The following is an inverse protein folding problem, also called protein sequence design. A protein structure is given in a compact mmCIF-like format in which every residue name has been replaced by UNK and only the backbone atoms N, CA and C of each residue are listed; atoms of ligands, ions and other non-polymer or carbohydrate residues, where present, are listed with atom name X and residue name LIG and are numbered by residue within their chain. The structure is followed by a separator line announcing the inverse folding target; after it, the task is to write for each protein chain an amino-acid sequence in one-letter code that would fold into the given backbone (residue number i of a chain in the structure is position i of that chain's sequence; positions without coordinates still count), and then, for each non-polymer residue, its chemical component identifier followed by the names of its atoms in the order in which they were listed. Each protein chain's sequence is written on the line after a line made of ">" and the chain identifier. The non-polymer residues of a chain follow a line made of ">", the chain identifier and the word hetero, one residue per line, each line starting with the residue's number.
data_IF_105515427160
#
_entry.id   IF_105515427160
#
_cell.length_a   1.000
_cell.length_b   1.000
_cell.length_c   1.000
_cell.angle_alpha   90.00
_cell.angle_beta   90.00
_cell.angle_gamma   90.00
#
_symmetry.space_group_name_H-M   'P 1'
#
loop_
_entity.id
_entity.type
_entity.pdbx_description
1 polymer ?
#
# COMPACT_ATOMS: atom_id res chain seq x y z
N UNK A 1 -111.01 54.19 -4.31
CA UNK A 1 -111.64 55.32 -4.53
C UNK A 1 -110.14 56.13 -5.05
N UNK A 2 -109.90 56.46 -5.89
CA UNK A 2 -110.22 57.47 -6.84
C UNK A 2 -109.55 58.96 -5.74
N UNK A 3 -108.03 59.91 -6.43
CA UNK A 3 -108.31 59.95 -7.65
C UNK A 3 -106.51 61.11 -7.46
N UNK A 4 -105.72 61.26 -8.70
CA UNK A 4 -105.33 62.41 -8.57
C UNK A 4 -104.19 63.37 -7.88
N UNK A 5 -102.96 63.77 -8.32
CA UNK A 5 -102.45 64.98 -8.89
C UNK A 5 -101.32 64.48 -9.29
N UNK A 6 -101.09 65.43 -10.90
CA UNK A 6 -99.89 65.65 -11.20
C UNK A 6 -99.57 67.11 -10.82
N UNK A 7 -98.01 67.23 -11.26
CA UNK A 7 -97.23 68.40 -11.79
C UNK A 7 -95.54 68.79 -11.03
N UNK A 8 -94.74 69.06 -12.18
CA UNK A 8 -94.72 69.69 -13.31
C UNK A 8 -93.24 69.89 -13.32
N UNK A 9 -92.67 69.40 -14.83
CA UNK A 9 -91.39 70.06 -15.50
C UNK A 9 -89.90 70.30 -14.74
N UNK A 10 -88.87 70.05 -15.32
CA UNK A 10 -88.63 69.79 -16.82
C UNK A 10 -87.23 71.03 -16.58
N UNK A 11 -85.82 69.84 -16.95
CA UNK A 11 -84.52 70.91 -17.47
C UNK A 11 -83.48 69.84 -17.80
N UNK A 12 -83.19 69.56 -19.16
CA UNK A 12 -82.00 69.01 -19.18
C UNK A 12 -80.23 70.02 -18.55
N UNK A 13 -79.94 68.51 -18.95
CA UNK A 13 -78.39 68.20 -19.49
C UNK A 13 -77.42 67.34 -19.43
N UNK A 14 -76.82 67.01 -20.88
CA UNK A 14 -75.87 66.68 -21.47
C UNK A 14 -75.25 65.45 -20.67
N UNK A 15 -75.04 64.61 -21.51
CA UNK A 15 -73.63 63.71 -21.63
C UNK A 15 -72.64 63.70 -21.40
N UNK A 16 -71.56 62.65 -20.53
CA UNK A 16 -70.13 63.12 -20.17
C UNK A 16 -69.87 61.66 -19.82
N UNK A 17 -69.32 60.37 -20.34
CA UNK A 17 -69.18 59.44 -19.95
C UNK A 17 -67.34 59.49 -19.58
N UNK A 18 -67.37 58.46 -18.61
CA UNK A 18 -66.14 57.79 -18.07
C UNK A 18 -65.85 56.34 -17.64
N UNK A 19 -65.75 55.32 -18.66
CA UNK A 19 -65.50 54.39 -18.36
C UNK A 19 -64.01 54.35 -18.03
N UNK A 20 -63.64 54.03 -16.71
CA UNK A 20 -62.34 53.58 -16.09
C UNK A 20 -62.22 52.29 -16.80
N UNK A 21 -61.65 51.79 -18.00
CA UNK A 21 -61.24 50.45 -17.61
C UNK A 21 -59.88 49.95 -17.04
N UNK A 22 -59.75 49.85 -15.86
CA UNK A 22 -59.30 49.20 -15.44
C UNK A 22 -58.34 47.57 -15.91
N UNK A 23 -57.52 48.09 -16.63
CA UNK A 23 -56.63 46.81 -17.21
C UNK A 23 -55.98 46.02 -15.87
N UNK A 24 -57.17 44.41 -15.88
CA UNK A 24 -56.58 43.88 -15.03
C UNK A 24 -55.39 43.22 -15.58
N UNK A 25 -54.13 42.98 -15.34
CA UNK A 25 -53.19 42.31 -15.62
C UNK A 25 -53.25 40.86 -15.78
N UNK A 26 -53.23 39.98 -16.21
CA UNK A 26 -53.38 38.37 -15.66
C UNK A 26 -52.24 38.10 -14.57
N UNK A 27 -53.18 38.05 -13.36
CA UNK A 27 -51.85 37.45 -12.47
C UNK A 27 -51.40 35.80 -12.86
N UNK A 28 -50.24 35.84 -12.31
CA UNK A 28 -49.79 34.38 -12.66
C UNK A 28 -50.58 33.82 -11.74
N UNK A 29 -50.60 32.41 -12.34
CA UNK A 29 -51.60 31.24 -11.40
C UNK A 29 -50.81 31.01 -10.42
N UNK A 30 -51.29 30.83 -8.95
CA UNK A 30 -50.58 30.26 -7.83
C UNK A 30 -49.63 28.86 -7.90
N UNK A 31 -50.40 27.92 -8.70
CA UNK A 31 -49.21 26.82 -9.44
C UNK A 31 -47.73 27.53 -9.48
N UNK A 32 -47.54 28.54 -10.56
CA UNK A 32 -46.27 28.90 -11.14
C UNK A 32 -45.79 29.50 -10.22
N UNK A 33 -45.88 30.12 -8.84
CA UNK A 33 -45.81 30.58 -7.85
C UNK A 33 -44.35 29.84 -6.55
N UNK A 34 -45.34 28.67 -6.98
CA UNK A 34 -45.11 27.18 -5.60
C UNK A 34 -44.12 26.41 -6.56
N UNK A 35 -44.12 26.33 -8.02
CA UNK A 35 -43.19 25.73 -8.65
C UNK A 35 -41.74 26.71 -8.91
N UNK A 36 -41.78 27.67 -8.88
CA UNK A 36 -40.77 29.04 -8.87
C UNK A 36 -39.98 28.72 -7.66
N UNK A 37 -40.78 28.92 -6.43
CA UNK A 37 -40.15 28.56 -4.92
C UNK A 37 -39.35 26.99 -4.85
N UNK A 38 -40.05 26.53 -5.43
CA UNK A 38 -39.54 24.98 -5.32
C UNK A 38 -38.21 25.03 -6.00
N UNK A 39 -38.50 25.43 -7.03
CA UNK A 39 -36.63 25.42 -7.51
C UNK A 39 -35.51 25.95 -7.46
N UNK A 40 -35.74 27.05 -6.33
CA UNK A 40 -35.33 28.21 -5.99
C UNK A 40 -34.77 26.93 -4.73
N UNK A 41 -35.43 26.40 -3.71
CA UNK A 41 -35.37 25.55 -2.52
C UNK A 41 -34.59 24.21 -3.09
N UNK A 42 -34.79 23.57 -4.18
CA UNK A 42 -34.13 22.54 -4.39
C UNK A 42 -32.35 23.20 -5.31
N UNK A 43 -32.17 23.91 -5.74
CA UNK A 43 -30.98 24.59 -6.40
C UNK A 43 -30.51 25.20 -5.45
N UNK A 44 -30.74 25.67 -4.11
CA UNK A 44 -30.22 26.08 -2.92
C UNK A 44 -29.87 25.82 -2.09
N UNK A 45 -30.76 25.24 -0.88
CA UNK A 45 -30.71 24.46 -0.48
C UNK A 45 -30.65 22.52 -0.86
N UNK A 46 -31.35 22.50 -1.22
CA UNK A 46 -31.23 20.91 -2.01
C UNK A 46 -29.68 20.83 -2.84
N UNK A 47 -29.17 21.89 -3.06
CA UNK A 47 -27.79 21.88 -3.65
C UNK A 47 -26.68 21.30 -2.84
N UNK A 48 -26.33 22.13 -1.31
CA UNK A 48 -25.28 21.30 -0.19
C UNK A 48 -25.16 19.93 -0.41
N UNK A 49 -23.99 19.47 -0.71
CA UNK A 49 -23.86 18.26 -1.04
C UNK A 49 -24.02 17.72 0.91
N UNK A 50 -24.78 16.81 1.10
CA UNK A 50 -25.03 16.22 2.90
C UNK A 50 -26.39 15.86 3.07
N UNK A 51 -26.94 15.23 4.36
CA UNK A 51 -27.93 14.43 4.69
C UNK A 51 -29.24 15.76 4.32
N UNK A 52 -29.01 17.03 5.06
CA UNK A 52 -29.70 18.08 4.99
C UNK A 52 -30.27 18.35 3.76
N UNK A 53 -28.75 18.72 2.92
CA UNK A 53 -29.60 18.98 1.39
C UNK A 53 -30.15 17.84 0.68
N UNK A 54 -29.88 16.70 0.95
CA UNK A 54 -30.91 15.20 0.29
C UNK A 54 -32.06 15.27 0.56
N UNK A 55 -32.67 15.75 2.58
CA UNK A 55 -33.59 15.46 2.57
C UNK A 55 -34.60 16.67 1.79
N UNK A 56 -33.98 18.32 1.83
CA UNK A 56 -34.89 19.09 1.22
C UNK A 56 -35.11 18.49 -0.73
N UNK A 57 -33.85 17.47 -1.41
CA UNK A 57 -34.08 16.90 -2.75
C UNK A 57 -35.44 15.87 -2.52
N UNK A 58 -35.29 14.84 -1.37
CA UNK A 58 -36.79 13.86 -1.36
C UNK A 58 -38.02 14.99 -1.21
N UNK A 59 -37.79 16.15 0.14
CA UNK A 59 -39.43 16.38 -0.11
C UNK A 59 -39.84 17.31 -1.63
N UNK A 60 -38.60 17.89 -2.01
CA UNK A 60 -39.32 18.26 -3.51
C UNK A 60 -39.13 17.19 -4.47
N UNK A 61 -38.79 16.41 -4.16
CA UNK A 61 -39.30 15.07 -5.42
C UNK A 61 -40.94 15.01 -5.58
N UNK A 62 -40.93 14.77 -4.13
CA UNK A 62 -42.56 14.27 -3.43
C UNK A 62 -43.48 15.39 -4.27
N UNK A 63 -43.04 16.42 -3.84
CA UNK A 63 -43.30 17.49 -4.50
C UNK A 63 -43.92 17.82 -5.66
N UNK A 64 -43.04 17.55 -6.57
CA UNK A 64 -42.39 17.73 -8.17
C UNK A 64 -43.63 17.36 -8.85
N UNK A 65 -44.00 15.74 -8.05
CA UNK A 65 -44.98 15.12 -8.65
C UNK A 65 -46.82 15.56 -8.23
N UNK A 66 -46.86 16.83 -7.41
CA UNK A 66 -48.01 17.29 -7.43
C UNK A 66 -48.21 18.57 -8.17
N UNK A 67 -47.15 19.19 -8.23
CA UNK A 67 -46.70 20.01 -9.38
C UNK A 67 -47.08 20.15 -10.53
N UNK A 68 -46.62 19.04 -11.48
CA UNK A 68 -46.21 18.56 -12.74
C UNK A 68 -45.57 20.04 -13.92
N UNK A 69 -44.85 20.89 -13.08
CA UNK A 69 -44.13 21.44 -13.72
C UNK A 69 -42.39 20.47 -14.52
N UNK A 70 -42.49 20.47 -15.38
CA UNK A 70 -40.99 20.07 -15.97
C UNK A 70 -39.94 20.70 -15.55
N UNK A 71 -39.63 22.00 -15.42
CA UNK A 71 -39.06 23.00 -14.41
C UNK A 71 -38.25 22.36 -13.32
N UNK A 72 -39.07 21.94 -12.52
CA UNK A 72 -39.07 21.28 -11.18
C UNK A 72 -38.79 19.93 -11.59
N UNK A 73 -39.50 19.42 -11.99
CA UNK A 73 -38.39 17.80 -12.41
C UNK A 73 -36.81 17.70 -12.53
N UNK A 74 -36.75 18.63 -13.55
CA UNK A 74 -35.40 18.76 -14.04
C UNK A 74 -34.51 19.36 -12.83
N UNK A 75 -34.86 20.26 -11.83
CA UNK A 75 -34.03 20.67 -10.55
C UNK A 75 -34.00 19.62 -10.13
N UNK A 76 -34.92 19.26 -9.57
CA UNK A 76 -35.26 17.37 -9.10
C UNK A 76 -33.63 16.90 -9.69
N UNK A 77 -33.91 16.86 -10.60
CA UNK A 77 -32.74 16.06 -11.06
C UNK A 77 -31.32 16.70 -11.53
N UNK A 78 -31.25 17.54 -11.52
CA UNK A 78 -29.40 18.07 -10.99
C UNK A 78 -29.38 18.24 -10.05
N UNK A 79 -30.19 18.78 -8.85
CA UNK A 79 -30.30 18.27 -7.49
C UNK A 79 -29.27 16.74 -7.54
N UNK A 80 -30.15 16.02 -7.63
CA UNK A 80 -30.08 14.49 -7.56
C UNK A 80 -28.52 13.92 -7.85
N UNK A 81 -28.60 14.72 -9.28
CA UNK A 81 -27.25 14.23 -9.72
C UNK A 81 -26.03 14.84 -9.71
N UNK A 82 -25.70 16.05 -8.55
CA UNK A 82 -24.78 16.63 -7.27
C UNK A 82 -24.85 15.80 -5.98
N UNK A 83 -25.84 15.16 -6.04
CA UNK A 83 -25.60 14.33 -4.94
C UNK A 83 -24.75 12.56 -4.97
N UNK A 84 -25.04 12.43 -6.83
CA UNK A 84 -24.76 11.19 -6.96
C UNK A 84 -25.38 9.68 -7.43
N UNK A 85 -26.57 10.46 -7.00
CA UNK A 85 -27.91 9.22 -7.07
C UNK A 85 -28.26 9.90 -8.73
N UNK A 86 -27.49 8.87 -9.88
CA UNK A 86 -27.80 8.79 -11.11
C UNK A 86 -29.01 7.90 -11.56
N UNK A 87 -29.52 6.68 -10.77
CA UNK A 87 -30.64 6.26 -11.27
C UNK A 87 -31.92 7.03 -10.84
N UNK A 88 -32.31 8.01 -9.72
CA UNK A 88 -32.90 8.54 -9.24
C UNK A 88 -33.16 10.06 -10.24
N UNK A 89 -31.60 10.48 -10.41
CA UNK A 89 -31.71 11.98 -11.14
C UNK A 89 -32.18 11.43 -12.60
N UNK A 90 -32.28 10.66 -13.18
CA UNK A 90 -32.79 9.63 -14.86
C UNK A 90 -33.92 9.71 -14.67
N UNK A 91 -34.93 9.17 -13.52
CA UNK A 91 -35.80 9.30 -13.76
C UNK A 91 -36.77 10.84 -13.38
N UNK A 92 -36.28 11.52 -12.49
CA UNK A 92 -36.56 12.73 -13.00
C UNK A 92 -36.24 13.87 -14.00
N UNK A 93 -35.74 13.20 -15.12
CA UNK A 93 -35.14 13.64 -16.29
C UNK A 93 -36.72 13.33 -16.91
N UNK A 94 -36.55 11.64 -17.03
CA UNK A 94 -37.57 11.16 -17.84
C UNK A 94 -39.06 11.37 -17.54
N UNK A 95 -39.56 11.95 -15.90
CA UNK A 95 -40.30 12.35 -16.04
C UNK A 95 -40.64 14.00 -16.51
N UNK A 96 -39.64 14.91 -16.38
CA UNK A 96 -39.48 15.94 -17.14
C UNK A 96 -40.39 15.92 -18.50
N UNK A 97 -39.16 14.98 -19.20
CA UNK A 97 -39.69 14.47 -20.19
C UNK A 97 -41.24 14.49 -21.12
N UNK A 98 -41.58 13.29 -20.12
CA UNK A 98 -43.06 13.07 -19.78
C UNK A 98 -44.23 14.02 -19.85
N UNK A 99 -43.94 14.98 -19.08
CA UNK A 99 -45.10 16.05 -19.40
C UNK A 99 -44.50 17.23 -20.49
N UNK A 100 -43.38 17.44 -21.02
CA UNK A 100 -42.64 18.46 -21.77
C UNK A 100 -41.89 17.34 -22.70
N UNK A 101 -42.30 16.79 -23.99
CA UNK A 101 -41.15 16.39 -24.99
C UNK A 101 -40.45 17.25 -25.50
N UNK A 102 -40.63 18.63 -25.31
CA UNK A 102 -39.84 19.59 -25.88
C UNK A 102 -38.67 20.07 -25.30
N UNK A 103 -38.59 19.92 -23.45
CA UNK A 103 -37.80 20.00 -22.54
C UNK A 103 -36.57 19.31 -23.03
N UNK A 104 -35.65 19.87 -23.88
CA UNK A 104 -34.12 19.51 -24.04
C UNK A 104 -33.23 19.31 -23.13
N UNK A 105 -33.46 20.67 -22.00
CA UNK A 105 -32.21 20.18 -20.86
C UNK A 105 -32.63 19.30 -20.07
N UNK A 106 -33.33 18.41 -20.21
CA UNK A 106 -33.30 17.23 -19.57
C UNK A 106 -33.69 15.72 -20.55
N UNK A 107 -33.63 16.00 -21.81
CA UNK A 107 -33.12 15.02 -22.77
C UNK A 107 -31.42 15.18 -22.43
N UNK A 108 -31.33 15.85 -22.32
CA UNK A 108 -29.53 16.31 -21.99
C UNK A 108 -28.80 15.59 -21.07
N UNK A 109 -29.63 15.80 -19.73
CA UNK A 109 -29.40 15.27 -18.36
C UNK A 109 -29.56 14.04 -18.78
N UNK A 110 -30.64 13.24 -19.01
CA UNK A 110 -30.89 11.88 -19.60
C UNK A 110 -29.94 11.16 -19.84
N UNK A 111 -29.92 11.61 -21.37
CA UNK A 111 -28.35 10.98 -22.31
C UNK A 111 -27.17 10.68 -21.74
N UNK A 112 -26.88 12.36 -20.74
CA UNK A 112 -25.79 12.24 -20.46
C UNK A 112 -25.52 11.10 -18.89
N UNK A 113 -26.48 11.21 -18.24
CA UNK A 113 -26.57 10.29 -17.08
C UNK A 113 -26.05 8.59 -16.87
N UNK A 114 -26.79 8.54 -18.54
CA UNK A 114 -26.86 7.32 -18.56
C UNK A 114 -25.64 6.29 -19.64
N UNK A 115 -24.83 7.84 -20.05
CA UNK A 115 -23.04 7.54 -20.24
C UNK A 115 -22.83 7.50 -19.42
N UNK A 116 -22.70 8.23 -18.20
CA UNK A 116 -21.96 8.35 -17.29
C UNK A 116 -22.50 6.93 -16.30
N UNK A 117 -23.24 6.22 -16.38
CA UNK A 117 -23.50 4.75 -15.90
C UNK A 117 -23.01 3.86 -16.85
N UNK A 118 -22.09 4.20 -18.18
CA UNK A 118 -21.99 2.74 -18.94
C UNK A 118 -23.35 2.46 -19.16
N UNK A 119 -24.27 2.79 -19.25
CA UNK A 119 -25.20 2.29 -20.19
C UNK A 119 -26.04 2.51 -21.61
N UNK A 120 -24.92 2.65 -22.41
CA UNK A 120 -24.49 3.20 -23.73
C UNK A 120 -25.95 3.05 -24.70
N UNK A 121 -26.18 1.33 -24.39
CA UNK A 121 -27.48 1.56 -25.21
C UNK A 121 -28.79 2.44 -24.69
N UNK A 122 -29.02 2.40 -23.50
CA UNK A 122 -30.03 3.09 -22.99
C UNK A 122 -29.99 4.47 -23.54
N UNK A 123 -28.66 4.95 -23.40
CA UNK A 123 -28.47 6.32 -23.74
C UNK A 123 -28.68 6.65 -25.51
N UNK A 124 -28.43 5.55 -26.13
CA UNK A 124 -28.59 5.54 -27.96
C UNK A 124 -29.92 5.45 -27.73
N UNK A 125 -30.81 4.75 -27.29
CA UNK A 125 -32.23 4.47 -27.55
C UNK A 125 -32.93 6.31 -26.79
N UNK A 126 -32.26 6.59 -25.94
CA UNK A 126 -32.78 7.99 -25.88
C UNK A 126 -32.75 8.93 -26.58
N UNK A 127 -30.85 8.92 -27.35
CA UNK A 127 -30.81 9.99 -28.27
C UNK A 127 -31.70 9.80 -29.65
N UNK A 128 -32.00 8.19 -30.08
CA UNK A 128 -32.82 8.21 -30.75
C UNK A 128 -34.32 8.64 -30.66
N UNK A 129 -34.96 8.37 -29.62
CA UNK A 129 -36.18 9.16 -29.13
C UNK A 129 -36.04 10.69 -29.33
N UNK A 130 -35.14 11.09 -28.55
CA UNK A 130 -34.75 13.07 -29.02
C UNK A 130 -34.82 12.91 -30.28
N UNK A 131 -34.25 12.46 -31.42
CA UNK A 131 -33.63 12.64 -32.50
C UNK A 131 -35.18 12.97 -33.27
N UNK A 132 -36.55 12.02 -32.82
CA UNK A 132 -37.61 12.70 -33.71
C UNK A 132 -38.55 13.75 -32.65
N UNK A 133 -38.45 14.21 -32.12
CA UNK A 133 -38.61 15.42 -31.28
C UNK A 133 -37.57 16.81 -31.65
N UNK A 134 -36.93 16.40 -32.10
CA UNK A 134 -36.08 17.89 -32.31
C UNK A 134 -36.42 18.33 -33.93
N UNK A 135 -36.99 19.35 -33.96
CA UNK A 135 -37.30 20.68 -35.02
C UNK A 135 -36.05 19.87 -36.08
N UNK A 136 -36.89 19.43 -37.06
CA UNK A 136 -36.28 19.70 -38.85
C UNK A 136 -36.38 21.14 -39.56
N UNK A 137 -36.82 22.12 -39.20
CA UNK A 137 -36.53 23.50 -39.68
C UNK A 137 -35.86 24.88 -38.16
N UNK A 138 -35.33 25.43 -38.98
CA UNK A 138 -35.10 26.96 -38.19
C UNK A 138 -35.91 27.38 -37.43
N UNK A 139 -35.15 27.93 -36.04
CA UNK A 139 -36.45 28.33 -34.91
C UNK A 139 -36.13 29.61 -34.99
N UNK A 140 -36.76 30.38 -34.22
CA UNK A 140 -36.69 31.99 -33.24
C UNK A 140 -35.35 31.55 -32.43
N UNK A 141 -34.40 32.23 -32.58
CA UNK A 141 -33.08 32.70 -31.79
C UNK A 141 -32.95 32.28 -30.61
N UNK A 142 -34.19 32.68 -29.97
CA UNK A 142 -34.41 32.17 -28.40
C UNK A 142 -34.28 30.26 -28.22
N UNK A 143 -35.38 30.04 -29.09
CA UNK A 143 -35.35 28.98 -28.97
C UNK A 143 -34.63 28.16 -29.86
N UNK A 144 -33.69 28.40 -31.19
CA UNK A 144 -32.57 27.97 -31.78
C UNK A 144 -31.50 27.68 -30.50
N UNK A 145 -31.45 28.40 -29.43
CA UNK A 145 -30.03 28.14 -29.18
C UNK A 145 -30.02 26.85 -27.88
N UNK A 146 -31.32 26.36 -27.75
CA UNK A 146 -31.35 25.30 -26.88
C UNK A 146 -31.57 23.71 -27.66
N UNK A 147 -31.77 23.70 -29.12
CA UNK A 147 -31.52 22.86 -29.84
C UNK A 147 -30.21 22.80 -30.42
N UNK A 148 -29.31 24.14 -30.91
CA UNK A 148 -28.03 23.99 -30.89
C UNK A 148 -26.95 23.36 -29.69
N UNK A 149 -27.42 24.06 -28.18
CA UNK A 149 -26.38 23.06 -27.47
C UNK A 149 -27.01 21.63 -27.14
N UNK A 150 -28.25 21.63 -27.07
CA UNK A 150 -28.22 19.74 -27.52
C UNK A 150 -27.76 18.99 -28.72
N UNK A 151 -27.29 20.10 -29.59
CA UNK A 151 -26.60 19.39 -30.72
C UNK A 151 -25.10 19.53 -30.67
N UNK A 152 -24.65 20.03 -30.11
CA UNK A 152 -23.56 20.06 -29.53
C UNK A 152 -22.61 19.37 -28.33
N UNK A 153 -23.93 18.52 -27.76
CA UNK A 153 -23.76 17.62 -26.80
C UNK A 153 -24.13 16.30 -27.21
N UNK A 154 -24.81 16.21 -28.39
CA UNK A 154 -25.15 14.96 -29.02
C UNK A 154 -23.78 14.73 -30.25
N UNK A 155 -23.09 15.88 -30.95
CA UNK A 155 -21.72 15.50 -31.24
C UNK A 155 -20.77 15.04 -30.70
N UNK A 156 -20.64 15.47 -29.26
CA UNK A 156 -19.77 15.26 -28.26
C UNK A 156 -19.97 13.85 -27.55
N UNK A 157 -21.18 13.43 -27.36
CA UNK A 157 -21.09 11.91 -27.12
C UNK A 157 -21.22 10.85 -28.40
N UNK A 158 -21.88 11.42 -29.49
CA UNK A 158 -21.21 10.54 -30.93
C UNK A 158 -19.93 10.20 -30.85
N UNK A 159 -19.14 11.28 -30.80
CA UNK A 159 -17.48 11.23 -31.21
C UNK A 159 -17.21 10.32 -29.81
N UNK A 160 -17.44 10.37 -28.56
CA UNK A 160 -17.34 9.69 -27.73
C UNK A 160 -18.00 7.94 -27.63
N UNK A 161 -18.70 7.93 -28.17
CA UNK A 161 -19.13 6.55 -28.94
C UNK A 161 -18.40 5.83 -29.72
N UNK A 162 -18.05 6.57 -31.14
CA UNK A 162 -17.43 5.95 -32.22
C UNK A 162 -15.30 6.07 -31.48
N UNK A 163 -15.27 6.72 -30.34
CA UNK A 163 -13.85 6.82 -30.51
C UNK A 163 -13.67 6.49 -29.25
N UNK A 164 -13.32 6.76 -27.96
CA UNK A 164 -13.02 6.37 -26.31
C UNK A 164 -13.83 4.99 -26.37
N UNK A 165 -15.34 4.66 -26.73
CA UNK A 165 -15.80 3.81 -26.52
C UNK A 165 -16.60 2.91 -27.58
N UNK A 166 -16.03 2.80 -28.42
CA UNK A 166 -16.01 2.36 -29.71
C UNK A 166 -16.33 0.44 -29.62
N UNK A 167 -15.15 0.25 -28.99
CA UNK A 167 -15.53 -1.20 -28.66
C UNK A 167 -16.44 -1.81 -27.78
N UNK A 168 -17.12 -0.76 -27.13
CA UNK A 168 -18.45 -1.65 -25.70
C UNK A 168 -19.28 -0.82 -26.83
N UNK A 169 -19.79 0.09 -27.55
CA UNK A 169 -21.16 -0.16 -28.16
C UNK A 169 -21.42 -0.16 -28.95
N UNK A 170 -22.43 -0.79 -29.80
CA UNK A 170 -22.82 -1.22 -31.07
C UNK A 170 -22.86 -0.17 -31.72
N UNK A 171 -22.31 -0.67 -32.91
CA UNK A 171 -21.97 0.56 -34.20
C UNK A 171 -23.66 0.44 -34.46
N UNK A 172 -24.17 -0.54 -34.60
CA UNK A 172 -25.88 0.01 -35.52
C UNK A 172 -26.86 0.38 -34.09
N UNK A 173 -26.68 0.36 -33.38
CA UNK A 173 -27.56 1.42 -32.16
C UNK A 173 -27.10 2.88 -32.67
N UNK A 174 -25.37 3.05 -32.45
CA UNK A 174 -24.95 4.49 -32.91
C UNK A 174 -25.50 5.03 -34.10
N UNK A 175 -25.42 3.85 -35.08
CA UNK A 175 -25.74 4.61 -36.45
C UNK A 175 -27.12 4.77 -36.50
N UNK A 176 -28.40 3.89 -35.95
CA UNK A 176 -29.69 4.57 -35.82
C UNK A 176 -29.71 5.60 -34.91
N UNK A 177 -29.16 5.79 -34.02
CA UNK A 177 -29.47 7.07 -32.79
C UNK A 177 -29.06 8.54 -33.67
N UNK A 178 -27.96 8.15 -34.61
CA UNK A 178 -27.54 9.28 -35.92
C UNK A 178 -28.33 9.76 -37.02
N UNK A 179 -28.96 8.33 -37.26
CA UNK A 179 -30.22 8.58 -38.23
C UNK A 179 -31.42 9.24 -37.91
N UNK A 180 -31.56 9.07 -36.84
CA UNK A 180 -33.10 9.86 -36.12
C UNK A 180 -32.37 11.39 -35.91
N UNK A 181 -31.22 12.02 -35.48
CA UNK A 181 -30.79 13.20 -35.38
C UNK A 181 -30.66 13.94 -36.59
N UNK A 182 -30.32 13.31 -37.57
CA UNK A 182 -29.62 13.53 -39.03
C UNK A 182 -31.02 14.50 -39.61
N UNK A 183 -32.08 14.62 -38.98
CA UNK A 183 -33.16 15.33 -40.42
C UNK A 183 -33.26 16.57 -39.01
N UNK A 184 -32.63 16.66 -38.04
CA UNK A 184 -32.93 18.13 -37.52
C UNK A 184 -31.54 19.08 -37.81
N UNK A 185 -30.39 18.36 -38.26
CA UNK A 185 -28.89 19.37 -38.63
C UNK A 185 -29.46 19.86 -39.71
N UNK A 186 -30.13 20.94 -39.93
CA UNK A 186 -30.23 21.90 -40.55
C UNK A 186 -29.49 23.19 -40.32
N UNK A 187 -28.89 23.96 -41.56
CA UNK A 187 -28.07 25.33 -41.37
C UNK A 187 -26.74 25.31 -40.34
N UNK A 188 -26.73 26.23 -39.03
CA UNK A 188 -25.60 25.93 -38.58
C UNK A 188 -25.72 24.50 -37.00
N UNK A 189 -26.33 23.97 -37.33
CA UNK A 189 -26.76 22.64 -35.99
C UNK A 189 -25.56 21.90 -37.06
N UNK A 190 -25.52 21.62 -38.24
CA UNK A 190 -24.90 20.42 -38.86
C UNK A 190 -23.41 20.92 -38.15
N UNK A 191 -22.98 22.18 -38.99
CA UNK A 191 -21.84 22.49 -38.46
C UNK A 191 -21.05 22.83 -36.73
N UNK A 192 -22.36 22.74 -36.20
CA UNK A 192 -22.27 22.77 -34.56
C UNK A 192 -21.94 20.88 -34.34
N UNK A 193 -22.48 20.28 -34.83
CA UNK A 193 -22.66 18.75 -34.41
C UNK A 193 -21.67 18.09 -34.94
N UNK A 194 -20.82 18.70 -36.06
CA UNK A 194 -19.97 18.11 -36.53
C UNK A 194 -18.29 18.65 -36.11
N UNK A 195 -18.44 19.63 -35.61
CA UNK A 195 -17.05 20.39 -34.89
C UNK A 195 -16.86 19.73 -33.35
N UNK A 196 -17.89 19.30 -32.71
CA UNK A 196 -18.21 19.08 -31.09
C UNK A 196 -17.87 17.59 -31.35
N UNK A 197 -18.37 16.85 -32.51
CA UNK A 197 -17.52 15.37 -33.04
C UNK A 197 -16.21 15.40 -33.29
N UNK A 198 -15.92 16.20 -33.95
CA UNK A 198 -14.41 16.41 -34.20
C UNK A 198 -13.40 16.89 -33.10
N UNK A 199 -13.82 17.28 -32.23
CA UNK A 199 -13.13 17.90 -31.14
C UNK A 199 -12.84 16.61 -30.23
N UNK A 200 -13.83 15.95 -29.80
CA UNK A 200 -13.76 14.38 -29.03
C UNK A 200 -12.99 13.51 -30.01
N UNK A 201 -13.00 13.32 -31.04
CA UNK A 201 -11.98 12.68 -31.84
C UNK A 201 -10.29 12.80 -31.95
N UNK A 202 -10.01 14.15 -31.90
CA UNK A 202 -8.56 15.13 -31.61
C UNK A 202 -8.50 14.79 -30.10
N UNK A 203 -9.31 15.33 -29.51
CA UNK A 203 -8.57 14.85 -27.90
C UNK A 203 -8.00 13.57 -27.57
N UNK A 204 -8.90 12.93 -28.40
CA UNK A 204 -9.03 11.01 -27.93
C UNK A 204 -7.77 10.48 -28.35
N UNK A 205 -7.18 11.21 -29.76
CA UNK A 205 -6.47 10.75 -30.51
C UNK A 205 -5.04 10.98 -29.62
N UNK A 206 -4.92 12.79 -29.54
CA UNK A 206 -4.12 13.32 -28.69
C UNK A 206 -3.84 12.50 -27.13
N UNK A 207 -5.07 12.19 -26.60
CA UNK A 207 -5.03 11.39 -24.98
C UNK A 207 -4.23 9.74 -24.84
N UNK A 208 -4.85 9.06 -26.21
CA UNK A 208 -3.98 7.95 -26.54
C UNK A 208 -2.65 8.31 -26.77
N UNK A 209 -1.83 8.96 -27.76
CA UNK A 209 -0.64 9.34 -28.02
C UNK A 209 0.26 9.59 -26.67
N UNK A 210 -0.81 10.61 -25.36
CA UNK A 210 0.00 10.75 -24.20
C UNK A 210 0.29 9.46 -23.57
N UNK A 211 -0.89 8.36 -23.54
CA UNK A 211 -0.81 7.39 -22.74
C UNK A 211 0.07 6.73 -23.59
N UNK A 212 0.20 6.73 -24.52
CA UNK A 212 1.23 5.45 -25.30
C UNK A 212 2.92 5.73 -24.86
N UNK A 213 2.92 7.11 -25.00
CA UNK A 213 4.04 8.17 -24.58
C UNK A 213 4.68 7.68 -23.21
N UNK A 214 3.47 7.55 -22.39
CA UNK A 214 4.02 7.81 -20.90
C UNK A 214 4.52 6.23 -20.60
N UNK A 215 3.74 5.25 -21.16
CA UNK A 215 4.23 4.16 -21.18
C UNK A 215 5.31 3.54 -21.58
N UNK A 216 5.56 4.09 -22.80
CA UNK A 216 6.92 3.80 -23.72
C UNK A 216 7.95 4.30 -22.82
N UNK A 217 7.81 5.48 -22.56
CA UNK A 217 9.19 6.04 -21.31
C UNK A 217 8.99 5.34 -20.00
N UNK A 218 7.82 5.11 -19.43
CA UNK A 218 7.64 4.61 -18.17
C UNK A 218 8.74 3.04 -18.61
N UNK A 219 8.51 1.91 -19.61
CA UNK A 219 9.21 0.94 -19.73
C UNK A 219 10.59 0.79 -20.25
N UNK A 220 10.81 1.95 -20.59
CA UNK A 220 12.49 2.42 -20.87
C UNK A 220 13.14 2.74 -19.34
N UNK A 221 12.61 3.45 -18.71
CA UNK A 221 12.77 3.94 -17.31
C UNK A 221 12.82 2.62 -16.52
N UNK A 222 11.55 1.59 -16.42
CA UNK A 222 12.08 0.06 -15.59
C UNK A 222 12.85 -0.57 -16.49
N UNK A 223 13.30 -0.34 -17.44
CA UNK A 223 14.33 -1.46 -18.11
C UNK A 223 15.67 -0.78 -18.05
N UNK A 224 15.90 0.45 -17.90
CA UNK A 224 17.00 1.11 -17.41
C UNK A 224 17.29 0.66 -15.38
N UNK A 225 16.29 1.05 -15.17
CA UNK A 225 16.42 1.03 -14.03
C UNK A 225 17.15 -1.04 -13.18
N UNK A 226 16.38 -1.82 -14.11
CA UNK A 226 16.65 -3.18 -13.66
C UNK A 226 18.05 -3.44 -14.16
N UNK A 227 18.40 -2.96 -15.48
CA UNK A 227 20.35 -3.20 -15.88
C UNK A 227 20.51 -2.92 -14.50
N UNK A 228 20.64 -1.77 -14.16
CA UNK A 228 21.42 -1.03 -13.26
C UNK A 228 21.54 -1.83 -12.13
N UNK A 229 20.08 -2.22 -11.40
CA UNK A 229 19.87 -3.06 -10.25
C UNK A 229 20.73 -4.89 -10.76
N UNK A 230 20.69 -5.22 -12.00
CA UNK A 230 21.36 -6.24 -12.87
C UNK A 230 22.97 -6.17 -12.47
N UNK A 231 23.06 -5.30 -12.51
CA UNK A 231 25.04 -4.96 -12.25
C UNK A 231 25.30 -4.80 -10.47
N UNK A 232 24.18 -4.01 -9.93
CA UNK A 232 24.59 -4.11 -8.69
C UNK A 232 24.50 -5.71 -7.84
N UNK A 233 23.21 -6.56 -8.39
CA UNK A 233 23.15 -7.37 -7.87
C UNK A 233 24.34 -8.39 -8.37
N UNK A 234 25.11 -8.29 -9.38
CA UNK A 234 26.28 -8.68 -9.87
C UNK A 234 27.35 -8.69 -8.97
N UNK A 235 27.66 -7.81 -8.68
CA UNK A 235 28.79 -7.33 -8.04
C UNK A 235 28.60 -7.66 -6.74
N UNK A 236 27.13 -7.52 -5.40
CA UNK A 236 27.04 -8.02 -4.79
C UNK A 236 27.18 -9.39 -4.64
N UNK A 237 26.68 -10.45 -5.15
CA UNK A 237 27.19 -11.86 -5.51
C UNK A 237 29.01 -12.21 -5.56
N UNK A 238 29.38 -11.22 -6.66
CA UNK A 238 30.76 -11.53 -6.46
C UNK A 238 31.69 -11.28 -5.15
N UNK A 239 31.35 -10.16 -4.57
CA UNK A 239 31.70 -9.76 -2.97
C UNK A 239 30.92 -10.78 -1.90
N UNK A 240 29.80 -11.43 -1.91
CA UNK A 240 29.68 -12.67 -1.01
C UNK A 240 30.12 -13.99 -1.67
N UNK A 241 30.46 -13.88 -2.35
CA UNK A 241 31.48 -15.13 -3.15
C UNK A 241 32.93 -15.18 -2.57
N UNK A 242 33.54 -13.71 -2.29
CA UNK A 242 34.82 -13.51 -2.46
C UNK A 242 35.17 -13.99 -0.22
N UNK A 243 34.01 -13.27 0.80
CA UNK A 243 33.58 -13.21 1.72
C UNK A 243 33.28 -14.84 1.93
N UNK A 244 32.70 -15.59 1.35
CA UNK A 244 32.72 -16.92 1.51
C UNK A 244 34.32 -17.71 1.95
N UNK A 245 34.73 -17.55 0.76
CA UNK A 245 35.88 -18.03 0.22
C UNK A 245 36.97 -17.31 1.51
N UNK A 246 37.08 -16.22 1.62
CA UNK A 246 37.68 -15.60 3.10
C UNK A 246 37.80 -16.43 4.82
N UNK A 247 36.40 -16.58 4.68
CA UNK A 247 35.91 -16.68 6.22
C UNK A 247 36.39 -18.63 6.36
N UNK A 248 36.26 -19.29 5.19
CA UNK A 248 36.36 -20.68 5.15
C UNK A 248 38.28 -20.87 5.33
N UNK A 249 39.36 -20.06 4.25
CA UNK A 249 39.82 -19.68 4.17
C UNK A 249 40.74 -19.70 6.14
N UNK A 250 40.00 -18.79 6.65
CA UNK A 250 40.32 -18.49 8.26
C UNK A 250 39.84 -19.61 9.19
N UNK A 251 39.19 -20.26 8.97
CA UNK A 251 38.56 -21.14 9.52
C UNK A 251 39.60 -22.52 9.82
N UNK A 252 40.39 -22.57 7.92
CA UNK A 252 41.46 -23.75 7.88
C UNK A 252 42.41 -23.48 8.46
N UNK A 253 42.83 -21.69 8.73
CA UNK A 253 44.22 -20.93 9.13
C UNK A 253 44.09 -21.46 10.82
N UNK A 254 42.94 -20.94 11.14
CA UNK A 254 43.09 -21.04 13.11
C UNK A 254 43.15 -22.78 13.37
N UNK A 255 42.18 -23.65 12.40
CA UNK A 255 42.41 -24.81 13.42
C UNK A 255 44.07 -25.22 13.01
N UNK A 256 44.70 -25.07 11.88
CA UNK A 256 45.83 -24.89 11.65
C UNK A 256 47.11 -24.43 12.69
N UNK A 257 46.59 -23.27 13.61
CA UNK A 257 47.26 -22.75 14.49
C UNK A 257 46.99 -23.33 15.76
N UNK A 258 45.76 -23.88 16.11
CA UNK A 258 45.07 -24.43 17.17
C UNK A 258 46.25 -25.77 16.92
N UNK A 259 46.60 -26.64 16.02
CA UNK A 259 47.32 -28.12 16.24
C UNK A 259 48.79 -27.21 16.03
N UNK A 260 49.03 -26.50 16.04
CA UNK A 260 50.48 -26.06 16.21
C UNK A 260 50.60 -25.56 17.83
N UNK A 261 49.80 -24.74 18.55
CA UNK A 261 49.79 -24.63 19.88
C UNK A 261 49.22 -25.67 20.84
N UNK A 262 49.12 -26.77 19.91
CA UNK A 262 48.70 -27.87 20.70
C UNK A 262 49.77 -28.72 21.17
N UNK A 263 50.45 -28.80 20.15
CA UNK A 263 51.78 -29.51 19.63
C UNK A 263 53.11 -29.12 20.89
N UNK A 264 52.97 -27.39 21.24
CA UNK A 264 53.56 -26.92 22.12
C UNK A 264 53.49 -27.36 23.90
N UNK A 265 52.03 -26.91 23.58
CA UNK A 265 51.65 -28.03 25.33
C UNK A 265 52.03 -29.44 25.10
N UNK A 266 51.88 -30.00 24.72
CA UNK A 266 52.03 -31.37 24.79
C UNK A 266 53.54 -31.31 25.11
N UNK A 267 54.36 -30.57 24.07
CA UNK A 267 56.07 -30.61 24.45
C UNK A 267 56.38 -29.94 25.86
N UNK A 268 55.84 -29.25 25.93
CA UNK A 268 55.71 -28.68 27.79
C UNK A 268 55.32 -29.56 28.96
N UNK A 269 53.99 -30.35 28.16
CA UNK A 269 53.72 -31.16 29.51
C UNK A 269 54.46 -32.31 29.58
N UNK A 270 54.73 -32.89 28.70
CA UNK A 270 55.77 -34.09 28.91
C UNK A 270 57.14 -34.29 29.37
N UNK A 271 58.03 -33.79 29.77
CA UNK A 271 58.90 -33.25 30.37
C UNK A 271 58.07 -33.55 32.09
N UNK A 272 57.63 -32.80 32.09
CA UNK A 272 56.64 -32.44 33.94
C UNK A 272 56.16 -33.62 34.14
N UNK A 273 55.44 -34.70 33.52
CA UNK A 273 54.62 -35.95 33.32
C UNK A 273 55.99 -36.93 33.21
N UNK A 274 57.17 -36.78 33.24
CA UNK A 274 58.58 -37.82 33.39
C UNK A 274 58.60 -37.28 34.27
N UNK A 275 59.62 -36.20 35.15
CA UNK A 275 59.70 -35.75 35.87
C UNK A 275 59.01 -36.53 37.28
N UNK A 276 57.56 -36.19 37.02
CA UNK A 276 56.48 -36.67 38.43
C UNK A 276 56.37 -37.92 38.46
N UNK A 277 56.62 -38.79 37.91
CA UNK A 277 56.67 -40.64 37.81
C UNK A 277 58.22 -41.02 38.22
N UNK A 278 59.02 -40.12 37.93
CA UNK A 278 60.43 -40.23 38.85
C UNK A 278 60.19 -40.29 40.24
N UNK A 279 59.80 -39.02 40.41
CA UNK A 279 59.76 -38.75 41.53
C UNK A 279 58.71 -39.86 42.49
N UNK A 280 57.28 -40.04 42.04
CA UNK A 280 56.63 -41.14 42.61
C UNK A 280 57.38 -42.26 42.79
N UNK A 281 58.05 -43.28 41.98
CA UNK A 281 59.05 -44.16 42.31
C UNK A 281 60.18 -44.00 42.98
N UNK A 282 60.77 -42.49 43.42
CA UNK A 282 61.57 -42.61 44.31
C UNK A 282 61.28 -42.65 46.22
N UNK A 283 59.60 -41.86 45.65
CA UNK A 283 59.04 -41.97 46.94
C UNK A 283 58.21 -43.28 47.45
N UNK A 284 58.27 -44.63 46.62
CA UNK A 284 57.82 -45.61 46.91
C UNK A 284 59.38 -46.26 47.12
N UNK A 285 60.24 -46.20 46.76
CA UNK A 285 61.30 -46.43 47.08
C UNK A 285 61.85 -46.02 48.81
N UNK A 286 61.99 -45.01 49.27
CA UNK A 286 62.13 -44.14 50.36
C UNK A 286 60.97 -44.47 51.45
N UNK A 287 59.41 -44.77 51.38
CA UNK A 287 58.73 -45.65 52.08
C UNK A 287 58.97 -46.32 52.47
N UNK A 288 59.51 -47.54 51.48
CA UNK A 288 59.76 -49.02 51.34
C UNK A 288 60.61 -49.08 52.43
N UNK A 289 61.93 -48.38 52.56
CA UNK A 289 63.05 -48.39 53.25
C UNK A 289 62.56 -48.04 54.66
N UNK A 290 61.95 -46.63 54.79
CA UNK A 290 61.10 -46.50 55.98
C UNK A 290 60.69 -47.40 56.32
N UNK A 291 59.78 -47.99 56.28
CA UNK A 291 58.91 -49.50 56.78
C UNK A 291 59.67 -50.25 57.57
N UNK A 292 61.12 -51.12 56.38
CA UNK A 292 62.10 -51.94 56.74
C UNK A 292 62.40 -51.44 58.22
N UNK A 293 63.50 -49.90 58.69
CA UNK A 293 63.86 -49.07 59.65
C UNK A 293 62.75 -49.43 60.55
N UNK A 294 61.48 -48.61 60.56
CA UNK A 294 60.62 -48.82 61.41
C UNK A 294 60.12 -50.34 62.10
N UNK A 295 60.21 -50.83 61.09
CA UNK A 295 59.91 -52.66 61.61
C UNK A 295 61.26 -53.21 62.35
N UNK A 296 62.45 -52.68 61.96
CA UNK A 296 63.50 -53.18 62.93
C UNK A 296 63.93 -52.62 64.30
N UNK A 297 63.20 -50.86 64.35
CA UNK A 297 63.30 -50.13 66.02
C UNK A 297 62.39 -51.33 66.63
N UNK A 298 61.29 -51.72 65.69
CA UNK A 298 60.29 -51.89 66.96
C UNK A 298 60.51 -53.74 67.75
N UNK A 299 61.83 -54.39 66.36
CA UNK A 299 62.00 -55.60 67.09
C UNK A 299 63.24 -55.44 67.65
N UNK A 300 64.24 -54.60 67.69
CA UNK A 300 65.01 -54.10 69.03
C UNK A 300 64.45 -53.45 70.21
N UNK A 301 63.58 -52.72 70.37
CA UNK A 301 62.66 -52.12 71.21
C UNK A 301 62.62 -53.46 71.72
N UNK A 302 61.52 -54.55 71.24
CA UNK A 302 61.00 -55.51 71.94
C UNK A 302 62.18 -56.60 72.69
N UNK A 303 63.16 -56.29 72.32
CA UNK A 303 64.39 -57.54 72.44
C UNK A 303 65.45 -56.45 73.87
N UNK A 304 64.72 -54.96 73.63
CA UNK A 304 65.28 -54.43 74.75
C UNK A 304 64.78 -54.70 76.04
N UNK A 305 63.22 -54.56 75.89
CA UNK A 305 62.44 -54.99 76.79
C UNK A 305 62.53 -56.34 77.47
N UNK A 306 62.95 -57.23 76.79
CA UNK A 306 62.79 -58.23 77.76
C UNK A 306 64.61 -58.80 78.20
N UNK A 307 65.86 -57.75 77.74
CA UNK A 307 67.01 -57.83 78.28
C UNK A 307 67.60 -57.91 79.64
N UNK A 308 67.84 -58.37 80.08
CA UNK A 308 68.59 -58.19 81.61
C UNK A 308 70.09 -57.83 81.63
N UNK A 309 70.88 -58.22 80.66
CA UNK A 309 72.28 -57.67 80.77
C UNK A 309 72.56 -56.46 79.95
N UNK A 310 73.32 -55.78 81.26
CA UNK A 310 73.42 -53.82 81.00
C UNK A 310 74.13 -53.62 79.84
N UNK A 311 75.14 -54.87 79.54
CA UNK A 311 76.26 -54.47 78.20
C UNK A 311 75.34 -54.51 77.10
N UNK A 312 74.37 -55.72 77.10
CA UNK A 312 73.74 -55.40 75.95
C UNK A 312 72.39 -54.64 76.00
N UNK A 313 71.79 -54.30 76.61
CA UNK A 313 70.91 -53.07 76.57
C UNK A 313 71.35 -51.69 76.01
N UNK A 314 72.37 -51.57 76.80
CA UNK A 314 73.52 -50.48 76.18
C UNK A 314 73.44 -50.39 74.67
N UNK A 315 74.47 -51.55 73.73
CA UNK A 315 74.06 -51.87 72.74
C UNK A 315 73.22 -51.97 71.53
N UNK A 316 72.06 -52.45 72.18
CA UNK A 316 70.67 -52.71 71.65
C UNK A 316 70.13 -51.18 72.00
N UNK A 317 70.43 -50.41 72.83
CA UNK A 317 69.92 -48.48 73.08
C UNK A 317 70.70 -48.03 72.09
N UNK A 318 72.39 -47.80 71.60
CA UNK A 318 73.04 -47.67 70.50
C UNK A 318 72.46 -47.75 69.06
N UNK A 319 71.87 -48.88 68.54
CA UNK A 319 71.42 -49.15 67.79
C UNK A 319 70.51 -48.52 67.22
N UNK A 320 69.66 -48.66 67.83
CA UNK A 320 67.89 -48.38 67.97
C UNK A 320 68.23 -46.59 67.39
N UNK A 321 68.72 -46.01 68.55
CA UNK A 321 69.22 -44.52 68.12
C UNK A 321 70.12 -44.39 66.73
N UNK A 322 70.73 -45.12 65.98
CA UNK A 322 71.35 -45.23 64.99
C UNK A 322 70.10 -45.20 63.91
N UNK A 323 69.45 -46.49 63.84
CA UNK A 323 67.96 -46.94 63.02
C UNK A 323 67.42 -45.20 63.31
N UNK A 324 67.14 -44.62 64.27
CA UNK A 324 66.10 -43.41 64.31
C UNK A 324 66.86 -42.02 63.49
N UNK A 325 67.99 -42.06 64.19
CA UNK A 325 68.79 -41.39 62.70
C UNK A 325 68.61 -41.38 60.92
N UNK A 326 68.70 -42.66 61.10
CA UNK A 326 68.23 -43.04 59.69
C UNK A 326 67.00 -42.59 59.29
N UNK A 327 66.02 -43.20 59.67
CA UNK A 327 64.02 -42.68 59.84
C UNK A 327 64.25 -41.11 59.67
N UNK A 328 64.95 -40.49 60.66
CA UNK A 328 64.80 -38.81 60.18
C UNK A 328 65.21 -38.63 59.32
N UNK A 329 66.58 -38.51 58.56
CA UNK A 329 67.10 -38.76 57.43
C UNK A 329 66.33 -38.86 56.05
N UNK A 330 65.59 -40.27 55.93
CA UNK A 330 64.34 -41.00 55.12
C UNK A 330 63.20 -39.95 55.37
N UNK A 331 62.97 -39.71 56.20
CA UNK A 331 61.70 -38.74 56.51
C UNK A 331 61.64 -37.41 55.70
N UNK A 332 62.93 -36.67 56.11
CA UNK A 332 63.20 -35.45 55.80
C UNK A 332 63.32 -35.48 54.05
N UNK A 333 64.13 -36.84 53.55
CA UNK A 333 64.12 -36.86 52.59
C UNK A 333 62.55 -36.86 51.31
N UNK A 334 61.72 -37.79 51.71
CA UNK A 334 60.55 -37.99 51.49
C UNK A 334 59.61 -36.66 51.47
N UNK A 335 60.21 -35.76 52.53
CA UNK A 335 59.40 -34.36 52.35
C UNK A 335 60.09 -33.47 51.80
N UNK A 336 61.13 -33.45 51.60
CA UNK A 336 61.48 -32.87 49.86
C UNK A 336 61.20 -33.71 48.81
N UNK A 337 61.23 -34.35 47.99
CA UNK A 337 60.67 -35.49 47.14
C UNK A 337 59.15 -35.15 46.98
N UNK A 338 58.67 -34.71 47.95
CA UNK A 338 57.15 -34.72 48.11
C UNK A 338 56.64 -33.07 47.62
N UNK A 339 57.95 -32.11 48.24
CA UNK A 339 57.64 -30.85 48.27
C UNK A 339 57.87 -30.19 46.32
N UNK A 340 58.73 -31.26 45.82
CA UNK A 340 59.13 -31.19 44.52
C UNK A 340 58.03 -31.37 43.71
N UNK A 341 57.11 -32.59 44.11
CA UNK A 341 56.24 -33.33 43.39
C UNK A 341 55.04 -32.05 43.31
N UNK A 342 54.86 -31.70 44.75
CA UNK A 342 53.51 -30.84 44.31
C UNK A 342 53.66 -29.50 43.86
N UNK A 343 55.41 -29.03 43.46
CA UNK A 343 55.77 -28.11 42.58
C UNK A 343 55.70 -28.61 41.38
N UNK A 344 56.07 -29.34 40.83
CA UNK A 344 55.74 -29.87 39.31
C UNK A 344 54.32 -29.98 38.97
N UNK A 345 53.47 -30.45 39.90
CA UNK A 345 52.09 -30.60 39.89
C UNK A 345 51.14 -29.38 39.62
N UNK A 346 51.68 -28.38 40.59
CA UNK A 346 50.97 -26.98 40.01
C UNK A 346 51.63 -26.33 38.60
N UNK A 347 52.77 -26.96 38.58
CA UNK A 347 53.45 -26.12 36.90
C UNK A 347 52.24 -27.07 35.86
N UNK A 348 52.17 -28.25 35.68
CA UNK A 348 51.40 -28.77 34.71
C UNK A 348 49.82 -28.88 35.15
N UNK A 349 49.74 -28.68 36.16
CA UNK A 349 47.85 -28.21 36.60
C UNK A 349 47.43 -26.59 35.89
N UNK A 350 48.33 -25.72 35.99
CA UNK A 350 48.52 -24.37 35.22
C UNK A 350 48.78 -24.39 33.82
N UNK A 351 49.62 -24.94 33.41
CA UNK A 351 49.54 -25.53 32.04
C UNK A 351 48.80 -26.02 31.46
N UNK A 352 47.64 -26.81 31.96
CA UNK A 352 46.74 -27.85 31.34
C UNK A 352 45.67 -26.37 31.60
N UNK A 353 45.71 -25.70 32.72
CA UNK A 353 44.38 -24.41 32.50
C UNK A 353 44.61 -23.27 31.60
N UNK A 354 46.10 -22.98 30.80
CA UNK A 354 46.09 -22.44 29.46
C UNK A 354 45.78 -23.44 28.47
N UNK A 355 46.39 -24.49 28.39
CA UNK A 355 45.55 -25.01 27.12
C UNK A 355 44.10 -24.91 26.65
N UNK A 356 43.24 -25.44 28.24
CA UNK A 356 42.06 -25.13 28.36
C UNK A 356 41.70 -23.83 27.71
N UNK A 357 41.80 -22.35 27.88
CA UNK A 357 42.30 -21.12 27.98
C UNK A 357 42.06 -20.71 26.75
N UNK A 358 43.24 -21.42 26.18
CA UNK A 358 43.66 -21.42 24.55
C UNK A 358 42.97 -21.87 23.70
N UNK A 359 42.11 -23.57 24.44
CA UNK A 359 41.08 -24.13 23.16
C UNK A 359 39.78 -23.49 23.18
N UNK A 360 39.63 -23.16 23.88
CA UNK A 360 37.84 -22.02 24.34
C UNK A 360 38.12 -21.21 23.49
N UNK A 361 39.18 -19.74 23.20
CA UNK A 361 39.39 -18.58 22.60
C UNK A 361 39.46 -19.46 20.60
N UNK A 362 40.20 -20.41 20.43
CA UNK A 362 40.31 -21.17 19.13
C UNK A 362 38.96 -21.51 18.50
N UNK A 363 37.91 -22.25 19.65
CA UNK A 363 36.64 -22.51 19.20
C UNK A 363 36.09 -21.71 19.58
N UNK A 364 35.72 -20.31 19.94
CA UNK A 364 34.96 -18.92 19.89
C UNK A 364 35.51 -18.43 18.61
N UNK A 365 36.81 -18.38 18.31
CA UNK A 365 36.80 -17.74 16.63
C UNK A 365 36.37 -18.61 15.63
N UNK A 366 36.73 -19.88 15.70
CA UNK A 366 35.98 -20.89 14.49
C UNK A 366 34.48 -21.04 14.26
N UNK A 367 33.93 -20.89 15.45
CA UNK A 367 32.28 -20.49 16.09
C UNK A 367 31.97 -19.21 15.03
N UNK A 368 32.80 -18.17 15.52
CA UNK A 368 32.64 -16.46 14.75
C UNK A 368 32.57 -16.84 13.35
N UNK A 369 33.45 -17.80 12.95
CA UNK A 369 33.66 -17.63 11.13
C UNK A 369 32.71 -18.30 10.67
N UNK A 370 32.06 -19.37 11.03
CA UNK A 370 31.08 -20.38 10.52
C UNK A 370 29.96 -19.48 10.59
N UNK A 371 29.76 -19.43 11.71
CA UNK A 371 28.44 -18.27 12.31
C UNK A 371 28.50 -17.63 10.91
N UNK A 372 29.18 -16.78 10.80
CA UNK A 372 29.33 -15.46 9.03
C UNK A 372 29.40 -16.40 8.20
N UNK A 373 29.61 -17.74 7.94
CA UNK A 373 29.22 -18.19 6.71
C UNK A 373 28.09 -18.35 6.68
N UNK A 374 27.74 -18.96 7.66
CA UNK A 374 25.82 -18.81 7.46
C UNK A 374 25.04 -17.97 7.05
N UNK A 375 25.70 -16.88 7.55
CA UNK A 375 24.74 -15.29 7.74
C UNK A 375 25.05 -14.85 5.97
N UNK A 376 26.67 -14.93 4.98
CA UNK A 376 26.13 -14.95 4.17
C UNK A 376 25.62 -16.21 3.33
N UNK A 377 25.62 -17.14 2.87
CA UNK A 377 24.38 -18.18 2.75
C UNK A 377 23.07 -17.53 2.31
N UNK A 378 22.58 -16.94 3.87
CA UNK A 378 20.99 -16.16 3.91
C UNK A 378 21.83 -14.82 3.35
N UNK A 379 22.50 -14.26 2.73
CA UNK A 379 22.51 -13.50 1.96
C UNK A 379 22.68 -13.51 0.54
N UNK A 380 23.26 -14.61 0.63
CA UNK A 380 23.26 -15.13 -1.31
C UNK A 380 21.89 -15.21 -1.70
N UNK A 381 20.98 -16.28 -0.86
CA UNK A 381 19.40 -16.74 -0.99
C UNK A 381 18.59 -15.18 -1.03
N UNK A 382 18.68 -14.17 -0.09
CA UNK A 382 18.60 -12.72 -0.57
C UNK A 382 18.41 -11.83 -1.95
N UNK A 383 20.14 -12.35 -2.27
CA UNK A 383 20.58 -11.66 -3.51
C UNK A 383 19.65 -12.20 -4.60
N UNK A 384 19.47 -13.41 -4.81
CA UNK A 384 19.03 -14.29 -5.63
C UNK A 384 17.74 -14.54 -5.71
N UNK A 385 16.88 -14.41 -4.84
CA UNK A 385 15.77 -13.40 -4.58
C UNK A 385 15.11 -12.25 -5.47
N UNK A 386 15.76 -11.62 -5.25
CA UNK A 386 16.50 -9.86 -5.71
C UNK A 386 16.01 -10.30 -7.47
N UNK A 387 17.44 -11.26 -7.63
CA UNK A 387 17.40 -11.24 -9.24
C UNK A 387 16.37 -11.80 -9.79
N UNK A 388 15.87 -13.22 -9.36
CA UNK A 388 14.17 -13.76 -10.03
C UNK A 388 13.36 -12.70 -9.88
N UNK A 389 13.15 -11.17 -8.51
CA UNK A 389 12.53 -10.04 -8.78
C UNK A 389 13.03 -9.26 -10.21
N UNK A 390 13.71 -9.04 -10.08
CA UNK A 390 14.63 -8.18 -11.09
C UNK A 390 14.26 -8.76 -13.09
N UNK A 391 14.33 -9.97 -12.85
CA UNK A 391 14.42 -10.76 -14.32
C UNK A 391 12.92 -10.83 -14.81
N UNK A 392 11.74 -10.36 -13.95
CA UNK A 392 10.25 -10.23 -14.02
C UNK A 392 10.20 -9.52 -15.74
N UNK A 393 9.52 -9.39 -16.96
CA UNK A 393 9.25 -8.32 -17.76
C UNK A 393 9.14 -7.22 -17.41
N UNK A 394 9.15 -5.94 -17.66
CA UNK A 394 8.78 -4.48 -17.99
C UNK A 394 7.26 -4.34 -18.41
N UNK A 395 7.04 -4.13 -17.25
CA UNK A 395 5.26 -3.48 -17.50
C UNK A 395 5.13 -2.11 -18.02
N UNK A 396 5.69 -1.32 -17.11
CA UNK A 396 5.67 0.07 -17.81
C UNK A 396 3.87 0.77 -17.20
N UNK A 397 3.30 0.16 -16.22
CA UNK A 397 2.34 0.17 -16.10
C UNK A 397 2.17 1.26 -14.49
N UNK A 398 2.91 2.42 -14.41
CA UNK A 398 2.86 3.54 -13.67
C UNK A 398 1.49 4.39 -13.45
N UNK A 399 1.40 4.69 -12.12
CA UNK A 399 0.35 5.62 -11.64
C UNK A 399 0.02 6.72 -12.72
N UNK A 400 0.72 7.11 -13.18
CA UNK A 400 0.56 8.06 -14.69
C UNK A 400 -0.20 7.55 -15.95
N UNK A 401 0.17 6.13 -15.84
CA UNK A 401 -0.08 5.59 -17.07
C UNK A 401 -1.61 4.85 -16.95
N UNK A 402 -2.29 4.62 -15.54
CA UNK A 402 -3.16 4.66 -15.25
C UNK A 402 -4.17 5.71 -14.99
N UNK A 403 -3.61 6.91 -14.69
CA UNK A 403 -4.50 7.94 -14.55
C UNK A 403 -4.42 8.33 -16.16
N UNK A 404 -3.53 8.50 -16.58
CA UNK A 404 -3.57 9.09 -18.30
C UNK A 404 -5.06 8.42 -18.98
N UNK A 405 -4.88 6.79 -18.65
CA UNK A 405 -6.23 5.38 -19.28
C UNK A 405 -7.10 5.94 -18.78
N UNK A 406 -7.22 5.98 -17.62
CA UNK A 406 -8.78 6.42 -16.97
C UNK A 406 -9.51 7.96 -17.29
N UNK A 407 -8.64 8.83 -17.99
CA UNK A 407 -8.76 10.41 -18.28
C UNK A 407 -9.44 9.73 -19.77
N UNK A 408 -8.65 8.90 -20.55
CA UNK A 408 -8.96 8.65 -21.83
C UNK A 408 -10.29 8.08 -22.12
N UNK A 409 -10.80 7.22 -21.35
CA UNK A 409 -11.96 6.09 -21.29
C UNK A 409 -13.56 7.13 -20.79
N UNK A 410 -12.73 8.37 -20.19
CA UNK A 410 -13.72 8.66 -18.68
C UNK A 410 -14.73 9.76 -20.09
N UNK A 411 -16.24 10.13 -19.65
CA UNK A 411 -17.10 10.73 -20.65
C UNK A 411 -16.84 12.07 -20.12
N UNK A 412 -16.66 12.20 -18.98
CA UNK A 412 -16.02 13.85 -18.17
C UNK A 412 -14.84 14.52 -18.96
N UNK A 413 -14.39 13.99 -19.97
CA UNK A 413 -12.63 14.42 -19.93
C UNK A 413 -13.53 15.12 -22.25
N UNK A 414 -14.29 14.62 -22.58
CA UNK A 414 -15.18 15.28 -23.35
C UNK A 414 -16.31 15.76 -23.80
N UNK A 415 -17.16 15.44 -22.75
CA UNK A 415 -18.45 15.99 -22.28
C UNK A 415 -19.21 15.95 -21.10
N UNK A 416 -18.20 17.26 -20.75
CA UNK A 416 -18.80 17.78 -18.88
C UNK A 416 -19.79 18.17 -19.41
N UNK A 417 -21.36 17.53 -18.29
CA UNK A 417 -22.12 18.48 -18.27
C UNK A 417 -22.11 19.71 -17.44
N UNK A 418 -22.73 20.92 -17.27
CA UNK A 418 -22.61 21.84 -17.06
C UNK A 418 -23.20 22.44 -15.66
N UNK A 419 -23.33 21.24 -15.13
CA UNK A 419 -24.33 21.40 -13.66
C UNK A 419 -24.50 22.79 -13.07
N UNK A 420 -24.06 23.34 -12.85
CA UNK A 420 -23.32 24.67 -12.20
C UNK A 420 -24.20 25.55 -13.01
N UNK A 421 -24.05 25.68 -14.78
CA UNK A 421 -24.23 26.61 -15.56
C UNK A 421 -25.80 26.62 -15.78
N UNK A 422 -26.39 25.19 -15.72
CA UNK A 422 -27.87 24.98 -15.65
C UNK A 422 -28.37 25.18 -14.54
N UNK A 423 -27.77 24.96 -13.42
CA UNK A 423 -28.10 25.49 -11.75
C UNK A 423 -28.83 26.64 -11.94
N UNK A 424 -27.96 27.94 -12.27
CA UNK A 424 -27.50 29.26 -12.52
C UNK A 424 -28.55 29.91 -13.85
N UNK A 425 -29.13 29.06 -14.61
CA UNK A 425 -30.08 29.29 -16.00
C UNK A 425 -31.29 29.04 -14.75
N UNK A 426 -31.62 27.91 -14.22
CA UNK A 426 -32.72 28.12 -13.64
C UNK A 426 -33.30 28.72 -12.86
N UNK A 427 -32.48 29.57 -12.03
CA UNK A 427 -32.72 30.36 -10.72
C UNK A 427 -32.59 32.29 -11.69
N UNK A 428 -32.38 32.11 -12.99
CA UNK A 428 -32.69 33.46 -13.30
C UNK A 428 -31.32 34.05 -13.55
N UNK A 429 -29.87 33.77 -12.92
CA UNK A 429 -29.01 34.59 -12.69
C UNK A 429 -27.70 34.38 -14.10
#
# INVERSE_FOLDING_TARGET
>A
MALKTLSKFARTLTMGGLLAATLLAPMPSVQAEDADALIGELLKEGWQVGPAGMDVVRRGEASAGQLRDPNVFYATGLALLRHHQYDEAAAAFDAAIQLDRKHYPSWRGLIWVRTLQEKFDNALVFATRLGKELPTSELMPDQEAEVVETIRLMGRLFGFYEGPRSGEVSAALVQRARDAIEPALVGSRQVEFENNYQDVATLFTASTTLQQDAKDDALQQEKLQKMQQQQEIAIRRKQIDIDKQQAAARVDQLRSEWTQEQQKFDQAEAPLNAALGQLDAQQRVIRNELALLVDDIFRLNDELGRTKDPNRRDRLQREIFRLERLVSGYEQDLALVQAEARRLSANRDNLRTRRLQTQQQFEAEIKQQNDRQQDLARAEKRVDLEARRNNRPAVGNTAKVRVLSAKASSIRTYADFPLEVERLTLLGN
#
